data_IF_605312569903
#
_entry.id   IF_605312569903
#
_cell.length_a   1.000
_cell.length_b   1.000
_cell.length_c   1.000
_cell.angle_alpha   90.00
_cell.angle_beta   90.00
_cell.angle_gamma   90.00
#
_symmetry.space_group_name_H-M   'P 1'
#
loop_
_entity.id
_entity.type
_entity.pdbx_description
1 polymer ?
2 non-polymer ?
3 non-polymer ?
4 water ?
#
# COMPACT_ATOMS: atom_id res chain seq x y z
N UNK A 1 22.80 -6.46 -14.96
CA UNK A 1 21.85 -7.24 -14.13
C UNK A 1 20.48 -6.51 -14.10
N UNK A 2 20.34 -5.31 -13.53
CA UNK A 2 18.97 -4.69 -13.36
C UNK A 2 18.49 -4.04 -14.66
N UNK A 3 17.25 -4.33 -15.11
CA UNK A 3 16.72 -3.72 -16.33
C UNK A 3 16.47 -2.21 -16.15
N UNK A 4 16.43 -1.46 -17.25
CA UNK A 4 16.26 0.01 -17.23
C UNK A 4 14.84 0.35 -16.71
N UNK A 5 13.89 -0.52 -17.00
CA UNK A 5 12.48 -0.45 -16.55
C UNK A 5 12.05 -1.75 -15.92
N UNK A 6 11.12 -1.68 -14.97
CA UNK A 6 10.49 -2.89 -14.40
C UNK A 6 9.10 -2.52 -13.91
N UNK A 7 8.16 -3.41 -14.12
CA UNK A 7 6.77 -3.22 -13.66
C UNK A 7 6.32 -4.56 -13.10
N UNK A 8 6.09 -4.56 -11.79
CA UNK A 8 5.70 -5.80 -11.08
C UNK A 8 4.45 -6.39 -11.73
N UNK A 9 3.54 -5.58 -12.29
CA UNK A 9 2.31 -6.10 -12.94
C UNK A 9 2.67 -6.93 -14.16
N UNK A 10 3.75 -6.63 -14.85
CA UNK A 10 4.22 -7.44 -16.01
C UNK A 10 5.01 -8.66 -15.55
N UNK A 11 5.80 -8.54 -14.50
CA UNK A 11 6.62 -9.71 -14.11
C UNK A 11 5.68 -10.81 -13.56
N UNK A 12 4.64 -10.41 -12.82
CA UNK A 12 3.74 -11.37 -12.14
C UNK A 12 2.33 -11.15 -12.65
N UNK A 13 2.06 -11.57 -13.90
CA UNK A 13 0.79 -11.24 -14.56
C UNK A 13 -0.39 -12.07 -14.04
N UNK A 14 -0.15 -13.12 -13.26
CA UNK A 14 -1.27 -13.90 -12.66
C UNK A 14 -1.53 -13.40 -11.25
N UNK A 15 -1.02 -12.19 -10.89
CA UNK A 15 -1.25 -11.64 -9.54
C UNK A 15 -2.05 -10.34 -9.67
N UNK A 16 -3.39 -10.44 -9.67
CA UNK A 16 -4.26 -9.30 -9.94
C UNK A 16 -4.19 -8.18 -8.87
N UNK A 17 -3.82 -8.54 -7.65
CA UNK A 17 -3.70 -7.50 -6.57
C UNK A 17 -2.66 -6.47 -7.00
N UNK A 18 -1.64 -6.86 -7.71
CA UNK A 18 -0.56 -5.90 -8.05
C UNK A 18 -1.17 -4.76 -8.89
N UNK A 19 -2.23 -5.08 -9.61
CA UNK A 19 -2.90 -4.13 -10.55
C UNK A 19 -3.93 -3.24 -9.82
N UNK A 20 -4.30 -3.59 -8.59
CA UNK A 20 -5.54 -3.11 -7.94
C UNK A 20 -5.26 -1.88 -7.06
N UNK A 21 -6.01 -0.81 -7.28
CA UNK A 21 -5.94 0.45 -6.52
C UNK A 21 -7.07 0.41 -5.48
N UNK A 22 -6.73 0.69 -4.22
CA UNK A 22 -7.67 0.67 -3.07
C UNK A 22 -8.08 2.12 -2.74
N UNK A 23 -9.08 2.24 -1.87
CA UNK A 23 -9.59 3.55 -1.38
C UNK A 23 -9.65 3.50 0.14
N UNK A 24 -8.75 4.24 0.75
CA UNK A 24 -8.64 4.28 2.22
C UNK A 24 -9.81 5.03 2.86
N UNK A 25 -10.64 5.71 2.09
CA UNK A 25 -11.77 6.48 2.67
C UNK A 25 -11.31 7.67 3.48
N UNK A 26 -12.23 8.20 4.30
CA UNK A 26 -12.04 9.35 5.21
C UNK A 26 -11.34 8.85 6.48
N UNK A 27 -10.06 8.44 6.34
CA UNK A 27 -9.27 7.77 7.38
C UNK A 27 -7.81 7.88 6.97
N UNK A 28 -6.94 8.26 7.89
CA UNK A 28 -5.50 8.37 7.61
C UNK A 28 -4.81 7.02 7.73
N UNK A 29 -5.34 6.00 7.06
CA UNK A 29 -4.88 4.59 7.10
C UNK A 29 -3.92 4.24 5.95
N UNK A 30 -3.25 5.20 5.29
CA UNK A 30 -2.37 4.84 4.16
C UNK A 30 -1.21 3.96 4.64
N UNK A 31 -0.75 4.13 5.88
CA UNK A 31 0.30 3.27 6.49
C UNK A 31 -0.12 1.81 6.36
N UNK A 32 -1.39 1.52 6.61
CA UNK A 32 -1.94 0.16 6.60
C UNK A 32 -2.13 -0.33 5.16
N UNK A 33 -2.67 0.53 4.30
CA UNK A 33 -2.92 0.22 2.86
C UNK A 33 -1.60 -0.10 2.16
N UNK A 34 -0.56 0.71 2.31
CA UNK A 34 0.68 0.37 1.57
C UNK A 34 1.21 -1.02 1.97
N UNK A 35 1.13 -1.36 3.25
CA UNK A 35 1.51 -2.67 3.80
C UNK A 35 0.65 -3.78 3.19
N UNK A 36 -0.67 -3.77 3.41
CA UNK A 36 -1.53 -4.93 3.01
C UNK A 36 -1.57 -5.08 1.48
N UNK A 37 -1.36 -4.00 0.72
CA UNK A 37 -1.24 -4.10 -0.76
C UNK A 37 0.02 -4.87 -1.13
N UNK A 38 1.18 -4.43 -0.64
CA UNK A 38 2.47 -5.07 -0.90
C UNK A 38 2.47 -6.49 -0.38
N UNK A 39 1.88 -6.75 0.80
CA UNK A 39 1.81 -8.14 1.34
C UNK A 39 0.95 -9.03 0.43
N UNK A 40 -0.22 -8.54 -0.01
CA UNK A 40 -1.09 -9.27 -0.98
C UNK A 40 -0.25 -9.70 -2.18
N UNK A 41 0.44 -8.72 -2.78
CA UNK A 41 1.28 -8.99 -3.96
C UNK A 41 2.30 -10.07 -3.64
N UNK A 42 2.99 -9.96 -2.49
CA UNK A 42 4.12 -10.86 -2.15
C UNK A 42 3.58 -12.24 -1.87
N UNK A 43 2.39 -12.40 -1.27
CA UNK A 43 1.81 -13.77 -1.06
C UNK A 43 1.61 -14.45 -2.42
N UNK A 44 1.07 -13.71 -3.38
CA UNK A 44 0.84 -14.25 -4.75
C UNK A 44 2.19 -14.54 -5.46
N UNK A 45 3.19 -13.69 -5.32
CA UNK A 45 4.53 -13.93 -5.92
C UNK A 45 5.12 -15.17 -5.26
N UNK A 46 5.11 -15.23 -3.93
CA UNK A 46 5.74 -16.29 -3.12
C UNK A 46 5.18 -17.68 -3.51
N UNK A 47 3.90 -17.73 -3.88
CA UNK A 47 3.18 -18.98 -4.20
C UNK A 47 3.02 -19.23 -5.71
N UNK A 48 3.60 -18.44 -6.58
CA UNK A 48 3.40 -18.58 -8.04
C UNK A 48 1.89 -18.53 -8.39
N UNK A 49 1.13 -17.63 -7.73
CA UNK A 49 -0.28 -17.35 -8.01
C UNK A 49 -1.17 -18.48 -7.53
N UNK A 50 -0.66 -19.45 -6.78
CA UNK A 50 -1.52 -20.50 -6.18
C UNK A 50 -2.29 -19.89 -5.01
N UNK A 51 -1.73 -18.92 -4.28
CA UNK A 51 -2.54 -18.16 -3.29
C UNK A 51 -2.63 -16.70 -3.76
N UNK A 52 -3.82 -16.19 -4.09
CA UNK A 52 -3.99 -14.77 -4.50
C UNK A 52 -5.14 -14.19 -3.69
N UNK A 53 -4.85 -13.39 -2.70
CA UNK A 53 -5.90 -12.89 -1.77
C UNK A 53 -5.67 -11.39 -1.58
N UNK A 54 -6.75 -10.69 -1.30
CA UNK A 54 -6.73 -9.31 -0.79
C UNK A 54 -6.51 -9.40 0.72
N UNK A 55 -5.34 -8.98 1.18
CA UNK A 55 -5.08 -8.91 2.65
C UNK A 55 -5.85 -7.70 3.24
N UNK A 56 -6.44 -7.90 4.41
CA UNK A 56 -7.40 -6.98 5.07
C UNK A 56 -6.66 -5.76 5.65
N UNK A 57 -6.90 -4.61 5.05
CA UNK A 57 -6.52 -3.31 5.60
C UNK A 57 -7.27 -3.13 6.93
N UNK A 58 -8.53 -3.55 6.98
CA UNK A 58 -9.34 -3.48 8.21
C UNK A 58 -8.61 -4.17 9.36
N UNK A 59 -8.16 -5.41 9.14
CA UNK A 59 -7.58 -6.22 10.22
C UNK A 59 -6.34 -5.48 10.72
N UNK A 60 -5.47 -4.99 9.84
CA UNK A 60 -4.25 -4.27 10.27
C UNK A 60 -4.62 -2.96 10.99
N UNK A 61 -5.47 -2.15 10.40
CA UNK A 61 -5.86 -0.80 10.90
C UNK A 61 -6.38 -0.90 12.33
N UNK A 62 -7.26 -1.87 12.55
CA UNK A 62 -8.10 -1.98 13.77
C UNK A 62 -7.44 -2.86 14.82
N UNK A 63 -6.65 -3.87 14.46
CA UNK A 63 -6.14 -4.81 15.49
C UNK A 63 -4.67 -4.57 15.85
N UNK A 64 -3.92 -3.75 15.11
CA UNK A 64 -2.50 -3.60 15.46
C UNK A 64 -2.38 -2.85 16.80
N UNK A 65 -3.16 -1.80 16.99
CA UNK A 65 -3.13 -1.01 18.24
C UNK A 65 -1.88 -0.15 18.31
N UNK A 66 -1.41 0.14 19.51
CA UNK A 66 -0.47 1.26 19.74
C UNK A 66 0.84 0.91 19.05
N UNK A 67 1.13 -0.37 18.87
CA UNK A 67 2.33 -0.80 18.12
C UNK A 67 2.46 -0.01 16.82
N UNK A 68 1.37 0.11 16.05
CA UNK A 68 1.41 0.64 14.67
C UNK A 68 1.20 2.16 14.63
N UNK A 69 0.69 2.72 15.73
CA UNK A 69 0.31 4.14 15.78
C UNK A 69 -1.08 4.32 16.32
N UNK A 70 -1.86 5.20 15.67
CA UNK A 70 -3.14 5.74 16.20
C UNK A 70 -4.23 5.54 15.13
N UNK A 71 -4.14 4.41 14.44
CA UNK A 71 -5.17 3.95 13.51
C UNK A 71 -5.45 4.97 12.42
N UNK A 72 -6.69 5.44 12.33
CA UNK A 72 -7.10 6.45 11.33
C UNK A 72 -6.37 7.79 11.54
N UNK A 73 -5.78 8.07 12.71
CA UNK A 73 -5.03 9.33 12.96
C UNK A 73 -3.54 9.16 12.61
N UNK A 74 -3.18 8.08 11.90
CA UNK A 74 -1.85 7.88 11.31
C UNK A 74 -1.10 6.75 12.00
N UNK A 75 -0.05 6.28 11.36
CA UNK A 75 0.71 5.12 11.82
C UNK A 75 1.88 4.93 10.91
N UNK A 76 2.60 3.81 11.07
CA UNK A 76 3.93 3.69 10.42
C UNK A 76 4.11 2.32 9.80
N UNK A 77 4.62 2.30 8.56
CA UNK A 77 4.87 1.05 7.84
C UNK A 77 5.62 -0.02 8.64
N UNK A 78 6.76 0.32 9.27
CA UNK A 78 7.69 -0.71 9.78
C UNK A 78 6.94 -1.58 10.80
N UNK A 79 6.13 -0.95 11.66
CA UNK A 79 5.40 -1.74 12.69
C UNK A 79 4.23 -2.52 12.05
N UNK A 80 3.67 -2.07 10.92
CA UNK A 80 2.62 -2.79 10.16
C UNK A 80 3.13 -4.19 9.76
N UNK A 81 4.31 -4.19 9.16
CA UNK A 81 4.98 -5.44 8.69
C UNK A 81 5.42 -6.32 9.87
N UNK A 82 5.88 -5.72 10.97
CA UNK A 82 6.16 -6.46 12.22
C UNK A 82 4.88 -7.14 12.71
N UNK A 83 3.77 -6.43 12.79
CA UNK A 83 2.46 -7.01 13.18
C UNK A 83 2.14 -8.23 12.31
N UNK A 84 2.38 -8.16 11.00
CA UNK A 84 2.12 -9.26 10.05
C UNK A 84 2.96 -10.47 10.43
N UNK A 85 4.20 -10.28 10.92
CA UNK A 85 5.08 -11.41 11.35
C UNK A 85 4.57 -12.01 12.66
N UNK A 86 3.97 -11.21 13.56
CA UNK A 86 3.64 -11.68 14.93
C UNK A 86 2.21 -12.22 15.02
N UNK A 87 1.20 -11.47 14.54
CA UNK A 87 -0.21 -11.86 14.68
C UNK A 87 -0.82 -12.27 13.34
N UNK A 88 -0.17 -11.93 12.24
CA UNK A 88 -0.68 -12.24 10.91
C UNK A 88 -1.86 -11.36 10.53
N UNK A 89 -2.33 -11.49 9.30
CA UNK A 89 -3.43 -10.67 8.76
C UNK A 89 -4.41 -11.55 8.02
N UNK A 90 -5.70 -11.31 8.20
CA UNK A 90 -6.72 -12.11 7.48
C UNK A 90 -6.95 -11.43 6.13
N UNK A 91 -7.79 -12.06 5.32
CA UNK A 91 -8.21 -11.56 4.00
C UNK A 91 -9.30 -10.52 4.21
N UNK A 92 -9.45 -9.63 3.23
CA UNK A 92 -10.61 -8.74 3.13
C UNK A 92 -10.48 -7.77 1.99
N UNK A 93 -11.52 -7.62 1.17
CA UNK A 93 -11.49 -6.73 0.00
C UNK A 93 -12.04 -5.32 0.28
N UNK A 94 -12.61 -4.73 -0.78
CA UNK A 94 -13.02 -3.32 -0.84
C UNK A 94 -14.32 -3.17 -0.07
N UNK A 95 -14.70 -1.94 0.20
CA UNK A 95 -15.94 -1.63 0.94
C UNK A 95 -17.13 -2.30 0.24
N UNK A 96 -17.94 -3.02 1.04
CA UNK A 96 -19.13 -3.78 0.58
C UNK A 96 -18.78 -4.59 -0.66
N UNK A 97 -17.61 -5.23 -0.70
CA UNK A 97 -17.25 -6.24 -1.72
C UNK A 97 -17.81 -7.61 -1.32
N UNK A 98 -18.02 -7.81 -0.03
CA UNK A 98 -18.16 -9.12 0.66
C UNK A 98 -17.04 -10.07 0.24
N UNK A 99 -15.84 -9.55 -0.02
CA UNK A 99 -14.65 -10.41 -0.33
C UNK A 99 -13.87 -10.63 0.97
N UNK A 100 -13.61 -11.90 1.27
CA UNK A 100 -12.73 -12.32 2.38
C UNK A 100 -13.33 -12.15 3.76
N UNK A 101 -12.46 -12.24 4.76
CA UNK A 101 -12.85 -12.34 6.18
C UNK A 101 -13.32 -10.97 6.69
N UNK A 102 -12.52 -9.93 6.48
CA UNK A 102 -12.81 -8.55 6.97
C UNK A 102 -12.58 -7.53 5.87
N UNK A 103 -13.60 -7.36 5.00
CA UNK A 103 -13.62 -6.30 4.01
C UNK A 103 -13.65 -4.92 4.72
N UNK A 104 -13.13 -3.92 4.05
CA UNK A 104 -12.90 -2.58 4.61
C UNK A 104 -14.27 -1.96 4.91
N UNK A 105 -14.43 -1.37 6.09
CA UNK A 105 -15.72 -0.86 6.65
C UNK A 105 -15.92 0.64 6.34
N UNK A 106 -14.95 1.30 5.71
CA UNK A 106 -14.98 2.78 5.52
C UNK A 106 -15.25 3.03 4.05
N UNK A 107 -16.35 3.77 3.73
CA UNK A 107 -16.77 4.00 2.36
C UNK A 107 -15.75 4.80 1.57
N UNK A 108 -15.73 4.57 0.24
CA UNK A 108 -14.87 5.30 -0.68
C UNK A 108 -15.33 6.76 -0.77
N UNK A 109 -14.42 7.63 -1.16
CA UNK A 109 -14.68 9.09 -1.18
C UNK A 109 -13.74 9.72 -2.18
N UNK A 110 -13.94 11.00 -2.50
CA UNK A 110 -13.09 11.73 -3.47
C UNK A 110 -11.88 12.32 -2.74
N UNK A 111 -10.66 12.00 -3.17
CA UNK A 111 -9.39 12.41 -2.53
C UNK A 111 -8.76 13.51 -3.38
N UNK A 112 -9.01 14.79 -3.06
CA UNK A 112 -8.32 15.96 -3.70
C UNK A 112 -8.65 15.93 -5.20
N UNK A 113 -9.86 15.49 -5.54
CA UNK A 113 -10.31 15.39 -6.94
C UNK A 113 -11.84 15.43 -6.99
N UNK A 114 -12.39 15.85 -8.12
CA UNK A 114 -13.86 15.85 -8.36
C UNK A 114 -14.34 14.43 -8.72
N UNK A 115 -15.58 14.10 -8.40
CA UNK A 115 -16.25 12.91 -8.95
C UNK A 115 -17.56 12.71 -8.23
N UNK A 116 -18.16 11.52 -8.34
CA UNK A 116 -19.54 11.29 -7.86
C UNK A 116 -19.59 10.92 -6.38
N UNK A 117 -18.48 10.56 -5.74
CA UNK A 117 -18.57 10.08 -4.33
C UNK A 117 -18.55 11.32 -3.41
N UNK A 118 -18.91 11.20 -2.12
CA UNK A 118 -18.72 12.31 -1.20
C UNK A 118 -17.23 12.67 -1.09
N UNK A 119 -16.90 13.97 -0.91
CA UNK A 119 -15.52 14.37 -0.63
C UNK A 119 -15.04 13.72 0.68
N UNK A 120 -13.76 13.33 0.71
CA UNK A 120 -13.15 12.75 1.94
C UNK A 120 -13.09 13.86 3.01
N UNK A 121 -13.48 13.52 4.24
CA UNK A 121 -13.44 14.35 5.47
C UNK A 121 -12.47 13.75 6.50
N UNK A 122 -12.03 14.57 7.47
CA UNK A 122 -11.12 14.14 8.56
C UNK A 122 -11.89 13.77 9.82
N UNK A 123 -11.16 13.31 10.84
CA UNK A 123 -11.69 13.06 12.22
C UNK A 123 -12.48 11.75 12.24
N UNK A 124 -12.31 10.89 11.21
CA UNK A 124 -12.75 9.49 11.24
C UNK A 124 -12.26 8.79 12.50
N UNK A 125 -13.14 8.09 13.21
CA UNK A 125 -12.72 7.14 14.28
C UNK A 125 -12.12 5.91 13.61
N UNK A 126 -11.09 5.34 14.22
CA UNK A 126 -10.64 3.97 13.89
C UNK A 126 -11.73 2.97 14.27
N UNK A 127 -12.18 2.06 13.39
CA UNK A 127 -13.09 0.99 13.82
C UNK A 127 -12.45 0.07 14.88
N UNK A 128 -13.29 -0.63 15.64
CA UNK A 128 -12.75 -1.53 16.68
C UNK A 128 -12.26 -2.84 16.03
N UNK A 129 -11.28 -3.44 16.67
CA UNK A 129 -10.73 -4.78 16.34
C UNK A 129 -11.83 -5.81 16.52
N UNK A 130 -12.36 -6.37 15.44
CA UNK A 130 -13.35 -7.47 15.48
C UNK A 130 -12.66 -8.72 14.98
N UNK A 131 -12.43 -9.69 15.86
CA UNK A 131 -11.71 -10.95 15.54
C UNK A 131 -12.70 -12.04 15.05
N UNK A 132 -13.62 -11.67 14.16
CA UNK A 132 -14.59 -12.60 13.50
C UNK A 132 -14.70 -12.19 12.03
N UNK A 133 -14.89 -13.15 11.15
CA UNK A 133 -15.10 -12.93 9.70
C UNK A 133 -16.55 -12.57 9.45
N UNK A 134 -16.82 -11.95 8.31
CA UNK A 134 -18.19 -11.60 7.89
C UNK A 134 -19.01 -12.89 7.85
N UNK A 135 -20.29 -12.83 8.25
CA UNK A 135 -21.15 -14.02 8.29
C UNK A 135 -21.08 -14.87 7.01
N UNK A 136 -20.96 -16.19 7.15
CA UNK A 136 -20.88 -17.08 5.97
C UNK A 136 -19.46 -17.31 5.45
N UNK A 137 -18.48 -16.47 5.80
CA UNK A 137 -17.12 -16.66 5.25
C UNK A 137 -16.54 -17.95 5.85
N UNK A 138 -15.84 -18.75 5.06
CA UNK A 138 -14.95 -19.83 5.59
C UNK A 138 -13.50 -19.55 5.15
N UNK A 139 -12.46 -19.83 5.95
CA UNK A 139 -12.59 -20.43 7.29
C UNK A 139 -12.76 -19.43 8.44
N UNK A 140 -12.34 -19.78 9.66
CA UNK A 140 -12.50 -18.91 10.84
C UNK A 140 -11.48 -17.78 10.70
N UNK A 141 -11.68 -16.72 11.45
CA UNK A 141 -10.72 -15.59 11.55
C UNK A 141 -9.31 -16.15 11.82
N UNK A 142 -9.18 -17.01 12.82
CA UNK A 142 -7.85 -17.53 13.20
C UNK A 142 -7.28 -18.33 12.03
N UNK A 143 -8.11 -19.11 11.33
CA UNK A 143 -7.60 -19.97 10.23
C UNK A 143 -7.22 -19.11 9.02
N UNK A 144 -7.86 -17.96 8.83
CA UNK A 144 -7.66 -17.08 7.64
C UNK A 144 -6.38 -16.21 7.75
N UNK A 145 -5.68 -16.26 8.89
CA UNK A 145 -4.48 -15.42 9.11
C UNK A 145 -3.36 -15.84 8.14
N UNK A 146 -2.73 -14.87 7.52
CA UNK A 146 -1.49 -14.99 6.71
C UNK A 146 -0.37 -14.28 7.46
N UNK A 147 0.73 -14.98 7.70
CA UNK A 147 1.84 -14.51 8.53
C UNK A 147 3.04 -14.18 7.66
N UNK A 148 3.82 -13.22 8.11
CA UNK A 148 5.14 -12.90 7.59
C UNK A 148 6.22 -13.77 8.24
N UNK A 149 7.19 -14.16 7.44
CA UNK A 149 8.44 -14.79 7.92
C UNK A 149 9.26 -13.73 8.65
N UNK A 150 9.36 -12.53 8.06
CA UNK A 150 10.18 -11.42 8.61
C UNK A 150 9.64 -10.09 8.10
N UNK A 151 10.22 -9.01 8.64
CA UNK A 151 10.03 -7.62 8.22
C UNK A 151 11.39 -6.94 8.32
N UNK A 152 11.62 -5.97 7.47
CA UNK A 152 12.94 -5.31 7.40
C UNK A 152 12.79 -3.97 6.72
N UNK A 153 13.73 -3.08 7.06
CA UNK A 153 13.90 -1.77 6.41
C UNK A 153 14.80 -2.02 5.21
N UNK A 154 14.47 -1.51 4.03
CA UNK A 154 15.46 -1.54 2.93
C UNK A 154 16.34 -0.29 3.07
N UNK A 155 17.65 -0.40 2.82
CA UNK A 155 18.60 0.74 2.96
C UNK A 155 18.16 1.88 2.04
N UNK A 156 18.49 3.11 2.42
CA UNK A 156 18.29 4.33 1.59
C UNK A 156 19.24 4.26 0.41
N UNK A 157 18.95 3.39 -0.56
CA UNK A 157 19.82 3.11 -1.72
C UNK A 157 18.93 2.69 -2.89
N UNK A 158 18.97 3.47 -3.96
CA UNK A 158 18.16 3.27 -5.17
C UNK A 158 18.35 1.82 -5.63
N UNK A 159 19.60 1.38 -5.73
CA UNK A 159 19.89 0.04 -6.34
C UNK A 159 19.37 -1.06 -5.43
N UNK A 160 19.49 -0.92 -4.12
CA UNK A 160 18.98 -1.92 -3.15
C UNK A 160 17.46 -2.00 -3.25
N UNK A 161 16.78 -0.86 -3.40
CA UNK A 161 15.30 -0.83 -3.49
C UNK A 161 14.88 -1.51 -4.79
N UNK A 162 15.56 -1.22 -5.89
CA UNK A 162 15.30 -1.83 -7.19
C UNK A 162 15.48 -3.35 -7.06
N UNK A 163 16.60 -3.81 -6.50
CA UNK A 163 16.90 -5.25 -6.37
C UNK A 163 15.84 -5.93 -5.50
N UNK A 164 15.45 -5.28 -4.40
CA UNK A 164 14.37 -5.81 -3.51
C UNK A 164 13.09 -6.07 -4.30
N UNK A 165 12.63 -5.09 -5.08
CA UNK A 165 11.37 -5.23 -5.85
C UNK A 165 11.54 -6.32 -6.90
N UNK A 166 12.67 -6.29 -7.60
CA UNK A 166 13.01 -7.21 -8.72
C UNK A 166 12.99 -8.68 -8.25
N UNK A 167 13.47 -8.93 -7.02
CA UNK A 167 13.57 -10.29 -6.44
C UNK A 167 12.30 -10.69 -5.72
N UNK A 168 11.80 -9.84 -4.84
CA UNK A 168 10.81 -10.27 -3.82
C UNK A 168 9.45 -9.59 -3.99
N UNK A 169 9.35 -8.57 -4.84
CA UNK A 169 8.06 -7.94 -5.13
C UNK A 169 7.91 -6.55 -4.55
N UNK A 170 6.73 -5.95 -4.78
CA UNK A 170 6.44 -4.60 -4.32
C UNK A 170 6.75 -4.40 -2.83
N UNK A 171 7.03 -3.13 -2.49
CA UNK A 171 7.45 -2.73 -1.14
C UNK A 171 6.52 -1.60 -0.66
N UNK A 172 6.58 -1.29 0.62
CA UNK A 172 5.95 -0.07 1.14
C UNK A 172 7.04 0.99 1.21
N UNK A 173 6.65 2.24 1.01
CA UNK A 173 7.52 3.41 1.20
C UNK A 173 6.73 4.56 1.77
N UNK A 174 7.42 5.65 2.08
CA UNK A 174 6.79 6.87 2.65
C UNK A 174 7.58 8.07 2.17
N UNK A 175 6.87 9.17 1.92
CA UNK A 175 7.49 10.40 1.41
C UNK A 175 6.68 11.59 1.96
N UNK A 176 7.31 12.75 1.85
CA UNK A 176 6.78 14.08 2.23
C UNK A 176 5.94 14.62 1.07
N UNK A 177 4.66 14.84 1.34
CA UNK A 177 3.69 15.41 0.37
C UNK A 177 3.71 16.92 0.52
N UNK A 178 4.02 17.60 -0.57
CA UNK A 178 3.86 19.07 -0.73
C UNK A 178 2.57 19.27 -1.53
N UNK A 179 1.95 20.45 -1.41
CA UNK A 179 0.59 20.71 -1.96
C UNK A 179 0.56 20.46 -3.48
N UNK A 180 1.63 20.70 -4.25
CA UNK A 180 1.57 20.44 -5.70
C UNK A 180 1.35 18.93 -6.01
N UNK A 181 1.70 18.03 -5.10
CA UNK A 181 1.54 16.57 -5.32
C UNK A 181 0.05 16.23 -5.44
N UNK A 182 -0.80 16.96 -4.73
CA UNK A 182 -2.24 16.62 -4.61
C UNK A 182 -2.89 16.71 -5.98
N UNK A 183 -2.35 17.53 -6.87
CA UNK A 183 -2.94 17.80 -8.20
C UNK A 183 -2.29 16.92 -9.26
N UNK A 184 -1.50 15.92 -8.89
CA UNK A 184 -0.78 15.07 -9.87
C UNK A 184 -1.77 14.46 -10.86
N UNK A 185 -1.40 14.47 -12.14
CA UNK A 185 -2.22 13.82 -13.20
C UNK A 185 -1.38 12.78 -13.94
N UNK A 186 -0.17 13.14 -14.33
CA UNK A 186 0.63 12.26 -15.23
C UNK A 186 2.07 12.76 -15.24
N UNK A 187 2.95 12.05 -15.93
CA UNK A 187 4.40 12.37 -15.99
C UNK A 187 5.08 12.04 -14.67
N UNK A 188 6.28 12.55 -14.46
CA UNK A 188 7.11 12.21 -13.29
C UNK A 188 7.04 13.35 -12.28
N UNK A 189 6.41 13.12 -11.14
CA UNK A 189 6.28 14.15 -10.11
C UNK A 189 7.66 14.56 -9.60
N UNK A 190 7.87 15.88 -9.52
CA UNK A 190 8.98 16.50 -8.76
C UNK A 190 8.39 17.69 -8.02
N UNK A 191 8.73 17.90 -6.76
CA UNK A 191 8.26 19.05 -5.97
C UNK A 191 8.79 20.34 -6.61
N UNK A 192 7.90 21.21 -7.10
CA UNK A 192 8.24 22.50 -7.75
C UNK A 192 7.64 23.66 -6.94
N UNK A 193 6.44 23.51 -6.38
CA UNK A 193 5.75 24.57 -5.59
C UNK A 193 4.97 23.95 -4.43
N UNK A 194 4.74 24.75 -3.40
CA UNK A 194 3.78 24.42 -2.33
C UNK A 194 4.47 24.03 -1.05
N UNK A 195 3.73 24.17 0.05
CA UNK A 195 4.15 23.90 1.44
C UNK A 195 4.05 22.39 1.73
N UNK A 196 4.77 21.98 2.75
CA UNK A 196 4.74 20.62 3.32
C UNK A 196 3.37 20.38 3.94
N UNK A 197 2.73 19.26 3.58
CA UNK A 197 1.40 18.86 4.13
C UNK A 197 1.57 17.72 5.14
N UNK A 198 2.58 16.86 5.00
CA UNK A 198 2.81 15.72 5.92
C UNK A 198 3.32 14.47 5.20
N UNK A 199 3.54 13.41 5.98
CA UNK A 199 4.13 12.15 5.50
C UNK A 199 3.03 11.29 4.92
N UNK A 200 3.37 10.46 3.92
CA UNK A 200 2.38 9.66 3.16
C UNK A 200 3.00 8.32 2.79
N UNK A 201 2.27 7.24 3.08
CA UNK A 201 2.70 5.85 2.87
C UNK A 201 2.03 5.29 1.62
N UNK A 202 2.83 4.64 0.76
CA UNK A 202 2.39 4.16 -0.56
C UNK A 202 3.06 2.82 -0.88
N UNK A 203 2.69 2.24 -2.03
CA UNK A 203 3.26 0.98 -2.52
C UNK A 203 4.13 1.27 -3.74
N UNK A 204 5.42 0.88 -3.71
CA UNK A 204 6.33 1.02 -4.89
C UNK A 204 6.43 -0.34 -5.59
N UNK A 205 6.08 -0.40 -6.87
CA UNK A 205 5.92 -1.68 -7.64
C UNK A 205 6.73 -1.64 -8.95
N UNK A 206 7.63 -0.68 -9.11
CA UNK A 206 8.46 -0.67 -10.32
C UNK A 206 9.23 0.61 -10.49
N UNK A 207 9.82 0.74 -11.65
CA UNK A 207 10.67 1.88 -12.02
C UNK A 207 10.76 2.00 -13.54
N UNK A 208 11.27 3.12 -13.98
CA UNK A 208 11.33 3.42 -15.41
C UNK A 208 12.01 4.75 -15.67
N UNK A 209 11.95 5.17 -16.92
CA UNK A 209 12.51 6.47 -17.38
C UNK A 209 11.48 7.05 -18.35
N UNK A 210 11.09 8.30 -18.12
CA UNK A 210 10.15 9.06 -18.99
C UNK A 210 10.85 10.38 -19.30
N UNK A 211 11.15 10.64 -20.59
CA UNK A 211 11.81 11.88 -21.09
C UNK A 211 13.12 12.11 -20.34
N UNK A 212 13.96 11.08 -20.29
CA UNK A 212 15.25 11.08 -19.58
C UNK A 212 15.09 11.31 -18.10
N UNK A 213 13.88 11.29 -17.54
CA UNK A 213 13.64 11.38 -16.07
C UNK A 213 13.44 9.98 -15.45
N UNK A 214 14.38 9.51 -14.61
CA UNK A 214 14.19 8.24 -13.91
C UNK A 214 13.06 8.41 -12.87
N UNK A 215 12.21 7.39 -12.75
CA UNK A 215 11.02 7.41 -11.84
C UNK A 215 10.84 6.05 -11.13
N UNK A 216 10.12 6.13 -10.02
CA UNK A 216 9.46 4.99 -9.32
C UNK A 216 8.01 4.93 -9.74
N UNK A 217 7.50 3.73 -9.94
CA UNK A 217 6.09 3.44 -10.23
C UNK A 217 5.40 3.13 -8.91
N UNK A 218 4.39 3.92 -8.56
CA UNK A 218 3.86 3.94 -7.18
C UNK A 218 2.34 3.89 -7.25
N UNK A 219 1.74 3.08 -6.38
CA UNK A 219 0.28 3.02 -6.23
C UNK A 219 -0.11 3.89 -5.05
N UNK A 220 -1.07 4.78 -5.25
CA UNK A 220 -1.69 5.52 -4.12
C UNK A 220 -2.91 4.71 -3.67
N UNK A 221 -3.51 5.05 -2.54
CA UNK A 221 -4.71 4.44 -1.96
C UNK A 221 -5.86 5.45 -1.95
N UNK A 222 -5.90 6.29 -2.99
CA UNK A 222 -6.94 7.35 -3.18
C UNK A 222 -7.90 7.01 -4.34
N UNK A 223 -8.16 5.74 -4.60
CA UNK A 223 -9.12 5.33 -5.67
C UNK A 223 -8.52 5.62 -7.04
N UNK A 224 -9.20 5.20 -8.10
CA UNK A 224 -8.62 5.26 -9.46
C UNK A 224 -8.84 6.63 -10.13
N UNK A 225 -9.73 7.49 -9.62
CA UNK A 225 -10.02 8.80 -10.26
C UNK A 225 -9.02 9.86 -9.79
N UNK A 226 -8.12 9.51 -8.87
CA UNK A 226 -7.00 10.38 -8.46
C UNK A 226 -5.82 10.00 -9.34
N UNK A 227 -5.01 10.97 -9.76
CA UNK A 227 -3.71 10.69 -10.38
C UNK A 227 -3.85 9.98 -11.71
N UNK A 228 -2.93 9.08 -12.03
CA UNK A 228 -2.93 8.33 -13.31
C UNK A 228 -3.61 6.99 -13.10
N UNK A 229 -4.93 6.95 -13.06
CA UNK A 229 -5.70 5.73 -12.75
C UNK A 229 -5.25 5.19 -11.37
N UNK A 230 -4.90 6.09 -10.44
CA UNK A 230 -4.64 5.76 -9.03
C UNK A 230 -3.16 5.58 -8.73
N UNK A 231 -2.37 5.49 -9.79
CA UNK A 231 -0.89 5.39 -9.74
C UNK A 231 -0.26 6.76 -9.97
N UNK A 232 1.00 6.88 -9.61
CA UNK A 232 1.82 8.04 -10.00
C UNK A 232 3.26 7.57 -10.20
N UNK A 233 4.01 8.43 -10.85
CA UNK A 233 5.47 8.30 -11.00
C UNK A 233 6.11 9.41 -10.18
N UNK A 234 7.20 9.10 -9.48
CA UNK A 234 7.99 10.09 -8.71
C UNK A 234 9.48 9.93 -8.99
N UNK A 235 10.19 11.06 -9.06
CA UNK A 235 11.65 11.14 -9.34
C UNK A 235 12.40 10.10 -8.53
N UNK A 236 13.25 9.33 -9.20
CA UNK A 236 14.06 8.23 -8.64
C UNK A 236 15.53 8.64 -8.69
N UNK A 237 16.26 8.39 -7.59
CA UNK A 237 17.73 8.43 -7.58
C UNK A 237 18.29 9.60 -6.79
N UNK A 238 17.42 10.45 -6.25
CA UNK A 238 17.84 11.64 -5.47
C UNK A 238 17.11 11.65 -4.13
N UNK A 239 16.63 10.52 -3.63
CA UNK A 239 15.84 10.49 -2.36
C UNK A 239 14.85 11.67 -2.35
N UNK A 240 14.11 11.84 -3.44
CA UNK A 240 13.22 12.99 -3.66
C UNK A 240 12.04 12.92 -2.68
N UNK A 241 11.86 13.95 -1.86
CA UNK A 241 10.81 13.99 -0.80
C UNK A 241 10.97 12.80 0.16
N UNK A 242 12.13 12.16 0.20
CA UNK A 242 12.41 11.05 1.13
C UNK A 242 11.86 9.71 0.61
N UNK A 243 11.57 9.61 -0.69
CA UNK A 243 10.94 8.43 -1.33
C UNK A 243 11.84 7.20 -1.14
N UNK A 244 13.15 7.35 -0.97
CA UNK A 244 14.06 6.17 -0.84
C UNK A 244 14.45 5.92 0.63
N UNK A 245 13.87 6.64 1.60
CA UNK A 245 14.44 6.69 2.97
C UNK A 245 13.65 5.86 3.98
N UNK A 246 12.45 5.39 3.63
CA UNK A 246 11.50 4.72 4.57
C UNK A 246 10.88 3.49 3.87
N UNK A 247 11.69 2.76 3.12
CA UNK A 247 11.18 1.56 2.41
C UNK A 247 11.23 0.38 3.39
N UNK A 248 10.12 -0.37 3.43
CA UNK A 248 9.87 -1.52 4.34
C UNK A 248 9.36 -2.67 3.47
N UNK A 249 9.71 -3.92 3.82
CA UNK A 249 9.16 -5.11 3.18
C UNK A 249 9.31 -6.29 4.14
N UNK A 250 9.02 -7.46 3.63
CA UNK A 250 9.02 -8.72 4.38
C UNK A 250 8.72 -9.86 3.45
N UNK A 251 9.13 -11.05 3.83
CA UNK A 251 8.89 -12.33 3.10
C UNK A 251 7.71 -13.06 3.74
N UNK A 252 6.71 -13.52 2.95
CA UNK A 252 5.64 -14.32 3.52
C UNK A 252 6.10 -15.69 4.03
N UNK A 253 5.45 -16.16 5.08
CA UNK A 253 5.36 -17.58 5.47
C UNK A 253 4.37 -18.30 4.58
N UNK A 254 4.81 -19.42 4.04
CA UNK A 254 3.99 -20.40 3.31
C UNK A 254 2.85 -20.76 4.24
N UNK A 255 1.60 -20.60 3.82
CA UNK A 255 0.44 -20.80 4.74
C UNK A 255 0.51 -22.24 5.30
X LIG B 1 -6.50 12.15 1.98
X LIG B 1 -7.69 10.67 3.68
X LIG B 1 -8.05 11.72 5.93
X LIG B 1 -8.55 12.76 6.70
X LIG B 1 -1.99 9.62 4.56
X LIG B 1 -1.71 12.53 3.75
X LIG B 1 -2.44 12.02 4.98
X LIG B 1 -8.84 12.89 3.94
X LIG B 1 -5.85 13.18 2.18
X LIG B 1 -7.26 11.90 1.00
X LIG B 1 -6.33 10.98 2.95
X LIG B 1 -8.20 11.79 4.54
X LIG B 1 -9.32 13.93 4.72
X LIG B 1 -9.17 13.87 6.08
X LIG B 1 -5.27 11.13 3.93
X LIG B 1 -4.08 10.60 3.69
X LIG B 1 -3.83 10.04 2.64
X LIG B 1 -3.05 10.64 4.83
X LIG B 1 -2.25 8.38 4.84
X LIG B 1 -3.32 8.03 5.28
X LIG B 1 -0.62 13.46 4.27
X LIG B 1 -0.29 14.69 3.42
X LIG B 1 -1.46 15.31 2.68
X LIG B 1 -2.05 14.20 1.84
X LIG B 1 -2.70 13.23 2.83
X LIG C 1 10.23 25.27 -3.14
X LIG C 1 10.40 24.06 -3.87
X LIG C 1 8.84 25.50 -2.63
X LIG C 1 8.61 25.08 -1.30
#
# INVERSE_FOLDING_TARGET
KLPASFDAREQWPQCPTIKEIRDQGSCGSCWAFGAVEAISDRICIHTNAHVSVEVSAEDLLTCCGSMCGDGCNGGYPAEAWNFWTRKGLVSGGLYESHVGCRPYSIPPCEHHVNGARPPCTGEGDTPKCSKICEPGYSPTYKQDKHYGYNSYSVSNSEKDIMAEIYKNGPVEGAFSVYSDFLLYKSGVYQHVTGEMMGGHAIRILGWGVENGTPYWLVANSWNTDWGDNGFFKILRGQDHCGIESEVVAGIPRTD
P9U C1 C3 C5 C6 N2 C13 C12 C9 O4 O1 C2 C4 C8 C7 N1 C10 O3 C11 C19 O2 C18 C17 C16 C15 C14
EDO C1 O1 C2 O2
#
